data_IF_125527267254
#
_entry.id   IF_125527267254
#
_cell.length_a   1.000
_cell.length_b   1.000
_cell.length_c   1.000
_cell.angle_alpha   90.00
_cell.angle_beta   90.00
_cell.angle_gamma   90.00
#
_symmetry.space_group_name_H-M   'P 1'
#
loop_
_entity.id
_entity.type
_entity.pdbx_description
1 polymer ?
#
# COMPACT_ATOMS: atom_id res chain seq x y z
N UNK A 1 -4.97 13.31 27.03
CA UNK A 1 -3.55 13.76 26.09
C UNK A 1 -4.46 14.67 25.09
N UNK A 2 -3.80 15.51 24.46
CA UNK A 2 -4.04 16.13 23.73
C UNK A 2 -4.23 15.83 21.79
N UNK A 3 -5.34 16.52 21.59
CA UNK A 3 -4.99 16.04 20.37
C UNK A 3 -3.89 15.65 19.25
N UNK A 4 -2.78 16.87 19.52
CA UNK A 4 -1.75 17.48 19.64
C UNK A 4 -1.18 16.06 19.87
N UNK A 5 -1.03 15.52 20.63
CA UNK A 5 -0.42 14.76 21.53
C UNK A 5 -0.42 13.59 20.80
N UNK A 6 -1.36 13.22 20.43
CA UNK A 6 -2.20 11.87 19.60
C UNK A 6 -2.01 12.02 18.37
N UNK A 7 -1.72 13.15 17.47
CA UNK A 7 -1.04 12.90 16.54
C UNK A 7 0.42 13.01 16.34
N UNK A 8 1.05 13.63 17.25
CA UNK A 8 2.48 13.28 17.54
C UNK A 8 3.07 11.84 17.53
N UNK A 9 2.03 11.31 18.75
CA UNK A 9 2.09 9.52 18.81
C UNK A 9 1.89 8.76 16.95
N UNK A 10 0.80 9.06 16.70
CA UNK A 10 0.65 8.45 15.24
C UNK A 10 1.37 8.93 14.14
N UNK A 11 2.18 9.69 14.27
CA UNK A 11 3.05 10.16 13.55
C UNK A 11 4.42 9.17 13.54
N UNK A 12 5.22 9.53 14.83
CA UNK A 12 5.81 9.06 15.55
C UNK A 12 5.77 7.14 15.05
N UNK A 13 4.68 6.39 15.55
CA UNK A 13 4.40 5.32 14.96
C UNK A 13 4.34 4.74 13.58
N UNK A 14 3.85 5.82 12.74
CA UNK A 14 3.98 5.74 11.20
C UNK A 14 5.70 5.65 11.09
N UNK A 15 6.29 6.60 11.26
CA UNK A 15 7.48 7.12 10.76
C UNK A 15 8.26 5.81 10.98
N UNK A 16 8.34 5.33 11.80
CA UNK A 16 8.90 4.12 12.79
C UNK A 16 8.29 2.77 12.13
N UNK A 17 7.23 2.53 11.23
CA UNK A 17 6.18 1.12 10.62
C UNK A 17 7.34 1.49 9.06
N UNK A 18 7.11 3.07 8.81
CA UNK A 18 8.43 3.46 7.77
C UNK A 18 9.54 2.88 7.64
N UNK A 19 10.23 2.92 8.57
CA UNK A 19 11.49 2.62 8.95
C UNK A 19 12.10 1.40 8.97
N UNK A 20 10.94 0.06 9.19
CA UNK A 20 11.01 -1.34 9.27
C UNK A 20 10.73 -1.60 8.02
N UNK A 21 9.72 -1.23 7.09
CA UNK A 21 9.80 -1.22 5.49
C UNK A 21 11.47 -0.75 4.92
N UNK A 22 11.37 0.51 5.01
CA UNK A 22 12.60 1.20 4.49
C UNK A 22 14.09 0.40 4.33
N UNK A 23 14.18 -0.53 5.20
CA UNK A 23 15.28 -1.57 5.70
C UNK A 23 15.10 -2.20 4.36
N UNK A 24 14.00 -3.05 4.15
CA UNK A 24 14.05 -4.42 3.34
C UNK A 24 13.90 -3.41 2.04
N UNK A 25 14.13 -2.38 1.65
CA UNK A 25 14.01 -1.60 0.33
C UNK A 25 15.51 -1.54 -0.47
N UNK A 26 16.39 -2.16 0.28
CA UNK A 26 18.34 -2.52 0.34
C UNK A 26 18.75 -1.51 -0.24
N UNK A 27 18.40 -0.11 -0.78
CA UNK A 27 18.83 1.60 -0.97
C UNK A 27 18.60 2.79 -0.38
N UNK A 28 19.67 3.56 -0.10
CA UNK A 28 18.90 4.76 0.69
C UNK A 28 18.34 5.50 -0.14
N UNK A 29 18.43 5.73 -1.52
CA UNK A 29 17.35 6.44 -2.76
C UNK A 29 15.87 6.15 -2.37
N UNK A 30 15.56 4.57 -1.87
CA UNK A 30 14.39 4.41 -1.90
C UNK A 30 13.27 5.05 -0.55
N UNK A 31 14.13 5.14 0.34
CA UNK A 31 13.41 5.71 1.66
C UNK A 31 12.50 6.94 1.43
N UNK A 32 12.46 7.86 0.74
CA UNK A 32 11.87 9.21 0.36
C UNK A 32 11.09 9.16 -0.44
N UNK A 33 10.84 8.16 -1.50
CA UNK A 33 10.02 8.07 -2.29
C UNK A 33 9.18 7.03 -1.17
N UNK A 34 9.68 6.07 -0.71
CA UNK A 34 8.84 5.09 0.31
C UNK A 34 7.72 6.03 0.98
N UNK A 35 8.28 6.60 1.67
CA UNK A 35 7.69 7.96 2.78
C UNK A 35 6.48 8.66 1.88
N UNK A 36 6.99 9.24 1.18
CA UNK A 36 5.72 10.04 0.68
C UNK A 36 4.57 9.40 -0.49
N UNK A 37 5.28 8.29 -0.71
CA UNK A 37 3.88 7.05 -1.32
C UNK A 37 2.64 6.45 -0.31
N UNK A 38 3.82 6.15 0.64
CA UNK A 38 2.52 5.46 1.48
C UNK A 38 2.00 6.54 2.26
N UNK A 39 2.53 8.14 2.43
CA UNK A 39 1.99 9.20 2.99
C UNK A 39 0.70 9.65 2.23
N UNK A 40 0.85 9.92 1.12
CA UNK A 40 0.45 10.11 -0.55
C UNK A 40 -1.16 8.96 -0.33
N UNK A 41 -1.22 7.73 -0.21
CA UNK A 41 -1.69 6.14 0.25
C UNK A 41 -3.02 6.89 1.68
N UNK A 42 -2.16 7.71 2.61
CA UNK A 42 -3.28 7.68 3.97
C UNK A 42 -3.76 8.65 4.10
N UNK A 43 -3.01 9.85 4.23
CA UNK A 43 -3.35 11.55 3.80
C UNK A 43 -4.69 11.45 3.27
N UNK A 44 -6.04 12.10 3.53
CA UNK A 44 -7.14 12.58 2.85
C UNK A 44 -6.96 13.57 1.62
N UNK A 45 -7.17 12.92 0.69
CA UNK A 45 -6.81 13.30 -0.88
C UNK A 45 -8.67 14.52 -1.18
N UNK A 46 -8.78 15.86 -0.88
CA UNK A 46 -9.70 16.30 -1.64
C UNK A 46 -10.47 15.78 -2.87
N UNK A 47 -9.48 15.32 -3.85
CA UNK A 47 -10.31 14.31 -4.96
C UNK A 47 -10.84 13.23 -4.70
N UNK A 48 -10.58 12.60 -3.82
CA UNK A 48 -11.00 11.07 -2.77
C UNK A 48 -9.84 10.02 -3.89
N UNK A 49 -9.38 10.69 -4.93
CA UNK A 49 -8.36 9.91 -6.08
C UNK A 49 -6.74 9.39 -5.31
N UNK A 50 -6.56 8.70 -5.54
CA UNK A 50 -4.98 7.89 -4.63
C UNK A 50 -4.18 7.46 -6.20
N UNK A 51 -4.18 8.32 -7.22
CA UNK A 51 -3.43 8.23 -8.12
C UNK A 51 -2.27 9.56 -8.22
N UNK A 52 -0.98 9.28 -8.68
CA UNK A 52 0.10 9.33 -8.91
C UNK A 52 0.30 10.83 -7.89
N UNK A 53 -0.38 11.31 -9.18
CA UNK A 53 -0.72 13.13 -8.99
C UNK A 53 -0.98 13.69 -7.96
N UNK A 54 -2.34 13.29 -7.95
CA UNK A 54 -2.98 13.97 -6.61
C UNK A 54 -1.85 13.73 -5.34
N UNK A 55 -1.48 12.44 -5.11
CA UNK A 55 -0.53 12.10 -4.07
C UNK A 55 0.74 13.56 -4.31
N UNK A 56 1.08 13.33 -5.36
CA UNK A 56 2.51 14.58 -6.01
C UNK A 56 2.23 16.00 -4.89
N UNK A 57 1.15 16.32 -5.34
CA UNK A 57 0.50 17.65 -5.12
C UNK A 57 0.68 17.60 -3.80
N UNK A 58 0.21 16.78 -2.91
CA UNK A 58 -0.03 16.67 -1.71
C UNK A 58 1.37 16.63 -0.73
N UNK A 59 2.02 15.85 -1.48
CA UNK A 59 3.63 15.12 -0.46
C UNK A 59 4.52 16.12 -0.97
N UNK A 60 4.62 17.09 -1.81
CA UNK A 60 5.52 17.60 -2.69
C UNK A 60 4.92 18.99 -3.32
N UNK A 61 4.00 19.76 -3.26
CA UNK A 61 3.42 20.84 -3.77
C UNK A 61 4.12 21.78 -4.43
N UNK A 62 5.24 22.01 -3.72
CA UNK A 62 6.29 22.96 -4.70
C UNK A 62 7.41 22.16 -6.25
N UNK A 63 7.59 20.93 -6.29
CA UNK A 63 8.15 20.10 -6.98
C UNK A 63 6.73 18.65 -7.36
N UNK A 64 5.68 19.49 -7.99
CA UNK A 64 4.55 18.51 -8.16
C UNK A 64 5.33 17.21 -9.68
N UNK A 65 5.67 17.89 -10.49
CA UNK A 65 6.41 17.05 -11.24
C UNK A 65 7.30 16.04 -11.37
N UNK A 66 8.53 16.53 -10.32
CA UNK A 66 9.32 16.11 -9.80
C UNK A 66 8.96 14.74 -8.89
N UNK A 67 8.05 14.94 -8.14
CA UNK A 67 7.55 13.84 -7.53
C UNK A 67 6.67 13.12 -7.99
N UNK A 68 5.62 13.33 -8.90
CA UNK A 68 5.28 12.31 -9.83
C UNK A 68 6.17 10.95 -9.63
N UNK A 69 6.96 11.61 -11.11
CA UNK A 69 7.93 10.81 -11.82
C UNK A 69 8.57 9.91 -10.92
N UNK A 70 9.11 10.74 -9.58
CA UNK A 70 9.59 9.49 -8.52
C UNK A 70 8.34 8.70 -8.24
N UNK A 71 7.41 8.41 -7.45
CA UNK A 71 6.16 7.61 -7.07
C UNK A 71 6.49 6.58 -7.68
N UNK A 72 6.20 7.02 -9.38
CA UNK A 72 5.76 6.11 -10.34
C UNK A 72 7.15 5.23 -10.76
N UNK A 73 8.23 5.79 -10.50
CA UNK A 73 9.72 5.13 -10.73
C UNK A 73 9.47 4.79 -9.64
N UNK A 74 9.34 4.38 -8.20
CA UNK A 74 9.56 3.92 -7.15
C UNK A 74 8.55 2.51 -6.77
N UNK A 75 7.08 2.68 -7.60
CA UNK A 75 6.24 1.92 -7.55
C UNK A 75 6.38 0.76 -8.92
N UNK A 76 6.63 1.12 -9.77
CA UNK A 76 6.88 0.90 -11.28
C UNK A 76 8.13 0.06 -11.64
N UNK A 77 9.12 0.55 -11.27
CA UNK A 77 10.89 0.23 -12.16
C UNK A 77 11.48 0.57 -10.77
N UNK A 78 11.66 0.78 -9.67
CA UNK A 78 12.69 0.81 -8.45
C UNK A 78 12.91 -0.45 -8.15
N UNK A 79 14.18 -1.50 -7.83
CA UNK A 79 14.19 -2.74 -8.02
C UNK A 79 14.03 -3.14 -6.67
N UNK A 80 13.00 -2.96 -5.80
CA UNK A 80 13.39 -3.52 -4.77
C UNK A 80 12.46 -4.66 -4.82
N UNK A 81 12.48 -5.73 -3.92
CA UNK A 81 11.83 -7.64 -4.17
C UNK A 81 10.79 -7.09 -2.80
N UNK A 82 9.79 -8.00 -3.10
CA UNK A 82 8.52 -7.70 -2.79
C UNK A 82 8.37 -8.70 -1.60
N UNK A 83 8.85 -9.28 -1.75
CA UNK A 83 9.34 -10.88 -0.77
C UNK A 83 10.12 -10.33 0.06
N UNK A 84 11.11 -9.46 0.25
CA UNK A 84 11.67 -9.15 1.46
C UNK A 84 11.19 -7.40 2.59
N UNK A 85 9.77 -6.99 1.62
CA UNK A 85 8.50 -6.16 1.75
C UNK A 85 7.77 -6.85 2.95
N UNK A 86 7.26 -7.90 2.06
CA UNK A 86 6.26 -8.40 2.32
C UNK A 86 6.66 -9.16 3.94
N UNK A 87 7.94 -9.77 4.26
CA UNK A 87 8.37 -10.61 5.28
C UNK A 87 8.99 -9.27 6.31
N UNK A 88 9.49 -8.14 6.01
CA UNK A 88 9.30 -7.37 6.81
C UNK A 88 7.95 -7.03 7.48
N UNK A 89 7.02 -6.84 6.63
CA UNK A 89 5.52 -6.59 7.06
C UNK A 89 4.85 -7.48 7.90
N UNK A 90 5.74 -9.02 7.28
CA UNK A 90 5.19 -10.09 8.37
C UNK A 90 5.65 -10.26 9.80
N UNK A 91 7.60 -9.94 9.90
CA UNK A 91 8.08 -9.43 10.99
C UNK A 91 7.28 -8.92 12.01
N UNK A 92 6.67 -7.82 11.60
CA UNK A 92 6.14 -6.76 12.54
C UNK A 92 4.55 -6.67 12.61
N UNK A 93 3.78 -7.56 11.84
CA UNK A 93 2.95 -7.65 12.54
C UNK A 93 2.36 -8.97 12.89
N UNK A 94 2.66 -10.42 12.36
CA UNK A 94 2.69 -11.47 13.08
C UNK A 94 2.59 -11.41 14.86
N UNK A 95 3.96 -10.82 15.44
CA UNK A 95 3.72 -11.16 16.97
C UNK A 95 3.10 -9.97 17.30
N UNK A 96 2.55 -9.09 16.86
CA UNK A 96 1.20 -8.03 17.30
C UNK A 96 0.23 -8.66 17.07
N UNK A 97 -0.63 -9.47 16.32
CA UNK A 97 -1.40 -10.17 16.34
C UNK A 97 -1.35 -11.35 17.15
N UNK A 98 -0.32 -11.91 17.36
CA UNK A 98 -0.20 -13.05 17.94
C UNK A 98 -0.55 -13.12 19.43
N UNK A 99 0.53 -11.95 20.07
CA UNK A 99 0.07 -11.12 21.84
C UNK A 99 -1.27 -10.98 21.48
N UNK A 100 -2.47 -10.60 20.79
CA UNK A 100 -3.67 -10.53 21.52
C UNK A 100 -4.11 -11.47 20.93
N UNK A 101 -3.94 -12.76 20.16
CA UNK A 101 -5.09 -14.10 19.73
C UNK A 101 -3.97 -15.25 19.34
N UNK A 102 -3.40 -15.76 20.31
CA UNK A 102 -2.53 -16.98 20.24
C UNK A 102 -2.86 -18.06 18.64
N UNK A 103 -4.48 -18.23 18.60
CA UNK A 103 -4.99 -18.56 17.66
C UNK A 103 -5.07 -17.91 16.53
N UNK A 104 -4.77 -18.36 14.99
CA UNK A 104 -4.44 -17.86 14.31
C UNK A 104 -5.06 -19.01 13.12
N UNK A 105 -5.91 -17.97 12.23
CA UNK A 105 -6.86 -18.62 10.59
C UNK A 105 -6.11 -18.42 9.51
N UNK A 106 -5.73 -19.47 8.64
CA UNK A 106 -5.58 -18.67 7.24
C UNK A 106 -6.60 -18.74 6.53
N UNK A 107 -7.48 -17.80 6.62
CA UNK A 107 -8.40 -16.84 5.42
C UNK A 107 -7.70 -16.94 4.11
N UNK A 108 -8.71 -17.82 2.93
CA UNK A 108 -8.01 -17.37 1.42
C UNK A 108 -9.60 -16.73 1.21
N UNK A 109 -9.60 -15.89 0.40
CA UNK A 109 -10.39 -14.88 -0.48
C UNK A 109 -9.92 -14.76 -1.34
N UNK A 110 -10.53 -14.22 -2.58
CA UNK A 110 -10.80 -13.84 -3.69
C UNK A 110 -11.47 -12.35 -3.65
N UNK A 111 -11.00 -10.97 -4.14
CA UNK A 111 -11.62 -10.40 -4.08
C UNK A 111 -11.47 -9.74 -5.87
N UNK A 112 -12.61 -9.65 -6.77
CA UNK A 112 -12.89 -8.95 -7.95
C UNK A 112 -12.84 -7.66 -7.75
N UNK A 113 -12.38 -7.21 -8.80
CA UNK A 113 -11.95 -5.39 -9.13
C UNK A 113 -13.12 -5.29 -10.70
N UNK A 114 -13.91 -5.26 -11.27
CA UNK A 114 -14.28 -5.05 -12.47
C UNK A 114 -13.78 -3.30 -12.83
N UNK A 115 -13.51 -4.13 -14.27
CA UNK A 115 -12.17 -3.62 -14.84
C UNK A 115 -13.11 -2.72 -16.73
N UNK A 116 -12.91 -1.79 -17.24
CA UNK A 116 -12.82 -1.35 -18.33
C UNK A 116 -12.39 -1.59 -19.12
N UNK A 117 -12.13 -2.22 -20.54
CA UNK A 117 -10.55 -2.58 -21.21
C UNK A 117 -10.16 -3.68 -21.00
N UNK A 118 -8.93 -3.78 -21.60
CA UNK A 118 -7.61 -5.09 -21.70
C UNK A 118 -6.28 -4.82 -20.73
N UNK A 119 -6.18 -3.74 -20.68
CA UNK A 119 -4.64 -3.09 -20.58
C UNK A 119 -4.20 -3.35 -19.06
N UNK A 120 -5.49 -3.68 -18.37
CA UNK A 120 -4.93 -4.36 -16.89
C UNK A 120 -3.86 -5.50 -16.38
N UNK A 121 -3.40 -5.60 -15.65
CA UNK A 121 -2.09 -6.77 -15.74
C UNK A 121 -3.58 -8.19 -15.05
N UNK A 122 -4.02 -9.01 -15.58
CA UNK A 122 -4.54 -10.42 -14.98
C UNK A 122 -5.99 -9.58 -14.97
N UNK A 123 -6.71 -8.90 -16.41
CA UNK A 123 -8.09 -8.92 -16.64
C UNK A 123 -8.48 -9.48 -17.06
N UNK A 124 -9.74 -10.33 -17.12
CA UNK A 124 -10.06 -11.16 -18.30
C UNK A 124 -11.42 -10.77 -17.89
N UNK A 125 -12.27 -11.98 -18.57
CA UNK A 125 -13.64 -12.28 -18.54
C UNK A 125 -14.15 -13.64 -17.60
N UNK A 126 -14.12 -13.21 -16.38
CA UNK A 126 -14.32 -14.20 -15.59
C UNK A 126 -15.04 -14.13 -14.19
N UNK A 127 -15.59 -15.13 -13.53
CA UNK A 127 -16.62 -14.74 -12.38
C UNK A 127 -15.52 -13.54 -11.50
N UNK A 128 -17.24 -12.83 -11.09
CA UNK A 128 -16.60 -11.56 -10.42
C UNK A 128 -17.46 -11.80 -8.71
N UNK A 129 -16.91 -11.72 -7.86
CA UNK A 129 -17.39 -12.07 -7.15
C UNK A 129 -18.54 -10.67 -6.46
N UNK A 130 -17.85 -9.50 -6.79
CA UNK A 130 -18.24 -7.95 -6.27
C UNK A 130 -19.49 -7.64 -7.05
N UNK A 131 -19.93 -8.57 -8.32
CA UNK A 131 -21.66 -8.18 -9.07
C UNK A 131 -22.18 -9.87 -9.31
N UNK A 132 -21.51 -11.08 -8.41
CA UNK A 132 -22.03 -11.99 -8.27
C UNK A 132 -22.09 -12.67 -10.07
N UNK A 133 -21.30 -12.47 -11.03
CA UNK A 133 -21.08 -12.80 -12.30
C UNK A 133 -20.23 -13.23 -12.78
N UNK A 134 -20.32 -13.35 -14.43
CA UNK A 134 -19.03 -13.11 -15.17
C UNK A 134 -19.02 -12.25 -15.53
N UNK A 135 -17.84 -11.12 -15.26
CA UNK A 135 -17.19 -9.94 -16.18
C UNK A 135 -16.19 -9.74 -16.41
N UNK A 136 -15.74 -8.32 -16.89
CA UNK A 136 -14.21 -8.49 -17.49
C UNK A 136 -13.74 -7.42 -16.08
N UNK A 137 -12.95 -8.34 -15.37
CA UNK A 137 -12.63 -7.99 -14.09
C UNK A 137 -10.84 -8.97 -13.52
N UNK A 138 -10.55 -8.01 -12.41
CA UNK A 138 -9.13 -8.79 -12.35
C UNK A 138 -9.74 -9.32 -11.07
N UNK A 139 -9.04 -10.50 -10.40
CA UNK A 139 -9.32 -11.13 -9.73
C UNK A 139 -8.41 -11.51 -8.66
N UNK A 140 -7.93 -10.98 -7.59
CA UNK A 140 -6.95 -11.28 -6.98
C UNK A 140 -7.06 -12.24 -5.44
N UNK A 141 -6.24 -13.19 -5.59
CA UNK A 141 -6.94 -14.06 -4.63
C UNK A 141 -5.40 -13.55 -4.01
N UNK A 142 -6.10 -13.63 -2.19
CA UNK A 142 -5.53 -13.30 -0.84
C UNK A 142 -5.46 -14.61 -0.06
N UNK A 143 -4.36 -14.23 0.85
CA UNK A 143 -4.18 -15.17 2.09
C UNK A 143 -3.62 -14.22 3.41
N UNK A 144 -4.85 -14.27 4.00
CA UNK A 144 -5.09 -13.60 5.29
C UNK A 144 -4.95 -13.95 6.51
N UNK A 145 -4.13 -13.44 7.36
CA UNK A 145 -3.97 -14.27 8.97
C UNK A 145 -5.38 -13.35 9.92
N UNK A 146 -6.00 -14.58 10.41
CA UNK A 146 -6.84 -13.71 11.50
C UNK A 146 -7.25 -14.88 12.61
#
# INVERSE_FOLDING_TARGET
MTARDANAERQRRFDEYIGILAAALGHADRLSPLHHYCTGLIVPNPSRRKSAEPMAAITSPTRVRAQHSSLLHFVGNSPWDDGDVLDAVRGYTLPALQAKQPEVAWLVDDTGNVKKGTHSVGVARQYCGQVGKQENCQVAVSLTLA
#
